data_IF_037581505214
#
_entry.id   IF_037581505214
#
_cell.length_a   1.000
_cell.length_b   1.000
_cell.length_c   1.000
_cell.angle_alpha   90.00
_cell.angle_beta   90.00
_cell.angle_gamma   90.00
#
_symmetry.space_group_name_H-M   'P 1'
#
loop_
_entity.id
_entity.type
_entity.pdbx_description
1 polymer ?
#
# COMPACT_ATOMS: atom_id res chain seq x y z
N UNK A 1 -10.39 -26.55 32.73
CA UNK A 1 -9.90 -25.42 31.96
C UNK A 1 -8.49 -25.46 31.74
N UNK A 2 -7.90 -25.71 30.01
CA UNK A 2 -6.19 -25.41 29.78
C UNK A 2 -5.91 -24.19 29.82
N UNK A 3 -4.90 -24.05 30.87
CA UNK A 3 -3.76 -23.02 30.28
C UNK A 3 -3.94 -22.68 28.94
N UNK A 4 -4.16 -21.73 28.64
CA UNK A 4 -3.50 -20.73 27.30
C UNK A 4 -2.01 -20.65 27.43
N UNK A 5 -0.93 -21.59 27.23
CA UNK A 5 0.30 -21.05 27.16
C UNK A 5 0.66 -20.26 25.83
N UNK A 6 0.65 -18.96 26.32
CA UNK A 6 0.87 -18.03 25.21
C UNK A 6 2.48 -18.44 24.50
N UNK A 7 2.26 -18.89 23.48
CA UNK A 7 3.10 -18.78 22.36
C UNK A 7 3.55 -17.64 21.25
N UNK A 8 3.80 -16.78 22.23
CA UNK A 8 4.37 -15.49 21.26
C UNK A 8 5.57 -14.69 21.87
N UNK A 9 6.37 -14.63 20.87
CA UNK A 9 7.46 -13.73 21.28
C UNK A 9 8.20 -13.92 22.45
N UNK A 10 9.57 -14.63 23.13
CA UNK A 10 10.01 -15.08 23.85
C UNK A 10 10.89 -14.01 24.48
N UNK A 11 10.28 -12.77 24.54
CA UNK A 11 10.53 -11.47 25.25
C UNK A 11 9.85 -10.12 25.56
N UNK A 12 10.52 -9.32 26.46
CA UNK A 12 9.42 -8.56 26.32
C UNK A 12 8.90 -7.24 24.73
N UNK A 13 7.72 -7.38 24.73
CA UNK A 13 7.14 -6.22 23.72
C UNK A 13 7.94 -4.91 23.48
N UNK A 14 8.60 -4.69 22.52
CA UNK A 14 9.78 -3.31 23.01
C UNK A 14 9.67 -2.70 21.14
N UNK A 15 10.15 -1.39 21.06
CA UNK A 15 10.61 -0.96 19.71
C UNK A 15 11.61 -1.35 19.89
N UNK A 16 12.66 -2.19 18.90
CA UNK A 16 13.67 -2.88 19.05
C UNK A 16 14.90 -1.44 18.09
N UNK A 17 15.86 -1.48 18.16
CA UNK A 17 17.50 -0.73 17.16
C UNK A 17 17.32 -1.86 15.98
N UNK A 18 17.90 -2.76 16.48
CA UNK A 18 18.23 -3.98 15.31
C UNK A 18 17.22 -5.22 15.43
N UNK A 19 17.77 -6.09 14.54
CA UNK A 19 16.64 -6.82 13.94
C UNK A 19 16.81 -8.15 14.68
N UNK A 20 18.38 -8.58 15.65
CA UNK A 20 18.49 -8.99 16.34
C UNK A 20 17.87 -9.03 17.92
N UNK A 21 17.88 -7.87 18.37
CA UNK A 21 16.66 -7.58 19.20
C UNK A 21 15.50 -7.48 19.31
N UNK A 22 14.72 -7.87 18.38
CA UNK A 22 13.46 -8.51 18.04
C UNK A 22 12.67 -10.21 18.62
N UNK A 23 13.92 -11.19 18.68
CA UNK A 23 13.45 -12.33 18.62
C UNK A 23 13.05 -12.97 17.96
N UNK A 24 12.92 -12.70 17.05
CA UNK A 24 12.62 -13.19 15.55
C UNK A 24 13.30 -14.18 14.83
N UNK A 25 12.95 -15.47 13.95
CA UNK A 25 13.77 -16.43 13.45
C UNK A 25 13.94 -15.92 12.65
N UNK A 26 13.26 -15.53 11.57
CA UNK A 26 13.41 -15.29 9.92
C UNK A 26 13.89 -16.34 8.99
N UNK A 27 12.88 -17.38 9.50
CA UNK A 27 13.31 -18.91 9.26
C UNK A 27 12.59 -19.47 8.16
N UNK A 28 11.64 -18.16 7.83
CA UNK A 28 10.44 -18.80 6.81
C UNK A 28 9.81 -17.23 6.13
N UNK A 29 8.28 -17.60 6.25
CA UNK A 29 8.06 -16.15 5.36
C UNK A 29 8.15 -14.99 6.71
N UNK A 30 8.75 -13.71 5.48
CA UNK A 30 9.13 -12.47 6.34
C UNK A 30 8.07 -11.74 5.80
N UNK A 31 7.29 -10.73 6.40
CA UNK A 31 6.15 -9.67 5.87
C UNK A 31 6.71 -8.59 6.78
N UNK A 32 6.89 -7.50 6.31
CA UNK A 32 7.40 -5.94 6.63
C UNK A 32 5.66 -4.96 5.69
N UNK A 33 5.59 -4.32 7.16
CA UNK A 33 4.93 -3.46 7.31
C UNK A 33 5.59 -2.09 7.88
N UNK A 34 4.98 -0.86 7.19
CA UNK A 34 5.52 0.25 7.26
C UNK A 34 4.21 0.95 8.15
N UNK A 35 4.29 1.88 9.48
CA UNK A 35 3.02 2.23 10.07
C UNK A 35 3.46 3.42 11.38
N UNK A 36 2.86 3.70 11.67
CA UNK A 36 2.74 4.90 12.65
C UNK A 36 1.20 4.67 13.95
N UNK A 37 1.55 5.84 14.90
CA UNK A 37 0.32 5.02 15.67
C UNK A 37 -0.92 5.93 15.22
N UNK A 38 -1.24 6.63 14.44
CA UNK A 38 -2.53 6.95 13.60
C UNK A 38 -2.87 5.97 12.90
N UNK A 39 -1.96 5.48 12.23
CA UNK A 39 -2.69 4.47 11.28
C UNK A 39 -2.61 2.80 12.25
N UNK A 40 -2.37 2.27 13.08
CA UNK A 40 -2.23 1.42 13.43
C UNK A 40 -3.21 0.68 13.70
N UNK A 41 -4.23 0.82 13.87
CA UNK A 41 -5.53 0.59 13.85
C UNK A 41 -6.02 0.11 12.59
N UNK A 42 -5.79 0.72 11.85
CA UNK A 42 -6.18 0.21 10.05
C UNK A 42 -4.65 -1.08 9.80
N UNK A 43 -3.67 -0.88 10.01
CA UNK A 43 -2.88 -1.53 10.38
C UNK A 43 -3.42 -3.01 11.09
N UNK A 44 -3.79 -3.49 11.96
CA UNK A 44 -4.36 -4.07 13.00
C UNK A 44 -5.43 -4.98 12.03
N UNK A 45 -6.07 -4.23 11.38
CA UNK A 45 -7.32 -5.05 9.99
C UNK A 45 -6.25 -6.00 8.94
N UNK A 46 -5.17 -5.19 8.79
CA UNK A 46 -4.54 -5.74 7.56
C UNK A 46 -3.50 -7.07 8.26
N UNK A 47 -3.22 -6.94 9.92
CA UNK A 47 -2.53 -7.97 10.49
C UNK A 47 -3.23 -9.21 10.75
N UNK A 48 -4.75 -8.76 11.31
CA UNK A 48 -5.61 -9.90 11.06
C UNK A 48 -6.14 -10.95 9.86
N UNK A 49 -6.01 -10.07 8.83
CA UNK A 49 -5.98 -10.47 7.39
C UNK A 49 -4.91 -11.73 7.24
N UNK A 50 -4.12 -11.06 7.50
CA UNK A 50 -2.62 -11.85 7.43
C UNK A 50 -2.47 -13.01 8.45
N UNK A 51 -3.11 -13.51 9.82
CA UNK A 51 -3.22 -14.35 10.47
C UNK A 51 -3.95 -15.08 9.74
N UNK A 52 -5.57 -14.86 9.39
CA UNK A 52 -6.36 -15.69 8.97
C UNK A 52 -5.72 -16.66 7.52
N UNK A 53 -5.50 -15.69 7.08
CA UNK A 53 -4.73 -16.29 5.19
C UNK A 53 -3.72 -16.98 5.66
N UNK A 54 -2.96 -16.92 6.40
CA UNK A 54 -1.15 -17.88 7.12
C UNK A 54 -1.44 -19.26 7.07
N UNK A 55 -1.11 -19.93 6.16
CA UNK A 55 -0.89 -21.38 6.59
C UNK A 55 -0.37 -22.71 7.68
N UNK A 56 -1.14 -22.93 8.90
CA UNK A 56 -0.86 -23.40 9.73
C UNK A 56 0.86 -24.33 9.38
N UNK A 57 1.29 -24.54 8.60
CA UNK A 57 2.20 -25.59 8.09
C UNK A 57 3.78 -24.25 8.22
N UNK A 58 3.18 -23.16 8.08
CA UNK A 58 4.00 -22.23 8.19
C UNK A 58 4.88 -21.39 9.28
N UNK A 59 5.67 -20.37 9.03
CA UNK A 59 5.63 -19.45 9.94
C UNK A 59 5.60 -18.12 9.35
N UNK A 60 5.37 -17.36 9.84
CA UNK A 60 5.22 -15.76 9.30
C UNK A 60 6.17 -14.78 10.94
N UNK A 61 6.98 -14.12 9.95
CA UNK A 61 7.71 -12.95 10.80
C UNK A 61 7.46 -11.88 10.57
N UNK A 62 6.43 -11.20 11.14
CA UNK A 62 5.90 -9.55 10.93
C UNK A 62 7.15 -8.98 11.31
N UNK A 63 7.40 -7.99 10.74
CA UNK A 63 8.35 -6.71 11.50
C UNK A 63 7.40 -5.48 10.85
N UNK A 64 7.41 -4.76 11.88
CA UNK A 64 6.49 -3.23 11.26
C UNK A 64 7.77 -2.62 12.03
N UNK A 65 8.04 -1.81 10.83
CA UNK A 65 8.98 -0.05 10.35
C UNK A 65 7.96 0.61 11.42
N UNK A 66 8.38 1.28 12.44
CA UNK A 66 7.60 2.59 13.08
C UNK A 66 8.60 3.45 13.87
N UNK A 67 8.08 4.80 14.08
CA UNK A 67 9.46 5.64 14.79
C UNK A 67 8.14 6.16 15.82
N UNK A 68 6.94 5.51 16.20
CA UNK A 68 6.16 6.68 16.84
C UNK A 68 5.18 5.53 17.73
N UNK A 69 4.68 4.19 17.27
CA UNK A 69 3.74 3.40 17.70
C UNK A 69 3.95 3.46 19.45
N UNK A 70 2.76 3.52 20.21
CA UNK A 70 3.14 3.59 20.99
C UNK A 70 3.69 2.38 22.18
N UNK A 71 3.82 2.11 23.35
CA UNK A 71 4.21 0.73 23.82
C UNK A 71 3.03 0.23 23.97
N UNK A 72 1.96 0.51 24.40
CA UNK A 72 0.56 0.25 24.46
C UNK A 72 0.02 -0.35 23.25
N UNK A 73 0.15 0.74 22.50
CA UNK A 73 0.17 -0.05 20.71
C UNK A 73 0.17 -1.68 20.31
N UNK A 74 1.33 -1.23 20.96
CA UNK A 74 2.76 -2.60 20.27
C UNK A 74 1.98 -4.10 21.10
N UNK A 75 1.76 -3.91 22.40
CA UNK A 75 1.32 -4.83 23.49
C UNK A 75 0.30 -5.38 22.92
N UNK A 76 -1.10 -4.43 22.89
CA UNK A 76 -2.23 -4.68 22.38
C UNK A 76 -2.26 -5.38 20.97
N UNK A 77 -1.44 -5.07 20.10
CA UNK A 77 -1.24 -6.14 18.59
C UNK A 77 -0.78 -6.70 18.82
N UNK A 78 0.57 -7.83 19.56
CA UNK A 78 1.13 -8.87 19.94
C UNK A 78 0.33 -9.79 20.69
N UNK A 79 -0.49 -8.92 21.30
CA UNK A 79 -1.59 -10.02 22.74
C UNK A 79 -3.10 -10.41 21.16
N UNK A 80 -3.54 -9.55 20.27
CA UNK A 80 -4.60 -9.80 19.91
C UNK A 80 -4.05 -10.85 18.53
N UNK A 81 -3.46 -10.00 17.96
CA UNK A 81 -2.38 -10.98 16.57
C UNK A 81 -1.56 -12.19 16.75
N UNK A 82 -1.02 -11.74 17.49
CA UNK A 82 -0.03 -13.33 17.97
C UNK A 82 -0.65 -14.54 17.78
N UNK A 83 -0.49 -15.72 17.09
CA UNK A 83 -0.45 -16.93 16.91
C UNK A 83 0.77 -18.00 17.01
N UNK A 84 0.49 -19.46 17.24
CA UNK A 84 1.63 -20.31 17.11
C UNK A 84 2.04 -20.03 16.22
N UNK A 85 2.02 -19.62 14.83
CA UNK A 85 2.67 -19.82 13.37
C UNK A 85 2.82 -18.30 13.19
N UNK A 86 2.68 -17.34 14.00
CA UNK A 86 2.58 -15.94 13.30
C UNK A 86 3.39 -15.27 14.76
N UNK A 87 4.56 -14.44 14.36
CA UNK A 87 5.38 -13.43 15.02
C UNK A 87 5.31 -12.23 15.20
N UNK A 88 5.17 -11.18 15.90
CA UNK A 88 5.61 -9.95 15.79
C UNK A 88 6.25 -8.96 16.51
N UNK A 89 7.27 -8.19 16.03
CA UNK A 89 8.41 -7.19 16.26
C UNK A 89 8.24 -6.26 15.64
N UNK A 90 8.53 -4.81 16.54
CA UNK A 90 8.62 -3.54 16.20
C UNK A 90 10.02 -3.31 15.70
N UNK A 91 10.48 -2.49 14.76
CA UNK A 91 11.92 -2.01 14.76
C UNK A 91 11.73 -0.25 14.62
N UNK A 92 12.81 0.03 15.06
CA UNK A 92 13.25 1.53 14.81
C UNK A 92 13.37 2.23 13.64
N UNK A 93 12.78 2.60 12.52
CA UNK A 93 13.05 3.43 11.80
C UNK A 93 13.28 4.56 11.60
N UNK A 94 13.67 5.53 12.78
CA UNK A 94 14.50 6.28 12.88
C UNK A 94 15.66 6.20 12.68
N UNK A 95 16.09 5.48 13.29
CA UNK A 95 17.64 5.16 13.46
C UNK A 95 18.59 5.06 12.24
N UNK A 96 17.74 4.46 11.19
CA UNK A 96 17.99 3.77 9.70
C UNK A 96 18.03 5.60 9.08
N UNK A 97 16.72 6.68 9.49
CA UNK A 97 17.10 7.86 8.86
C UNK A 97 18.78 8.52 8.86
N UNK A 98 18.93 8.52 9.96
CA UNK A 98 20.64 8.94 10.16
C UNK A 98 20.58 10.54 10.18
N UNK A 99 19.21 11.18 10.56
CA UNK A 99 18.69 12.37 10.91
C UNK A 99 18.13 12.55 9.50
N UNK A 100 17.92 12.18 8.73
CA UNK A 100 17.37 12.75 7.09
C UNK A 100 15.90 13.22 7.14
N UNK A 101 15.33 14.30 7.03
CA UNK A 101 14.20 14.67 6.96
C UNK A 101 13.29 14.27 6.09
N UNK A 102 12.27 13.37 5.88
CA UNK A 102 11.87 12.39 4.44
C UNK A 102 10.80 13.79 3.92
N UNK A 103 10.43 13.87 3.10
CA UNK A 103 9.47 14.68 2.32
C UNK A 103 8.17 14.06 2.75
N UNK A 104 7.27 15.01 2.90
CA UNK A 104 5.45 15.05 3.47
C UNK A 104 4.91 15.98 2.31
N UNK A 105 3.96 15.38 1.71
CA UNK A 105 2.83 16.35 0.96
C UNK A 105 1.38 15.11 0.51
N UNK A 106 0.33 16.26 0.53
CA UNK A 106 -1.08 15.82 0.29
C UNK A 106 -1.26 14.21 1.40
N UNK A 107 -1.29 13.41 1.54
CA UNK A 107 -2.24 12.48 2.16
C UNK A 107 -1.09 11.51 2.30
N UNK A 108 0.24 11.68 1.58
CA UNK A 108 1.44 10.92 1.91
C UNK A 108 1.91 11.23 3.17
N UNK A 109 2.83 10.14 4.11
CA UNK A 109 3.47 10.04 5.23
C UNK A 109 4.71 9.68 5.07
N UNK A 110 5.62 9.96 5.85
CA UNK A 110 7.00 9.91 5.58
C UNK A 110 7.48 8.60 5.90
N UNK A 111 6.32 7.64 6.77
CA UNK A 111 6.42 6.44 6.63
C UNK A 111 6.50 5.14 5.10
N UNK A 112 5.99 6.16 4.33
CA UNK A 112 5.95 5.13 2.82
C UNK A 112 7.75 5.42 2.60
N UNK A 113 8.46 5.66 3.02
CA UNK A 113 9.95 5.41 2.53
C UNK A 113 10.54 4.74 3.28
N UNK A 114 10.06 4.00 4.23
CA UNK A 114 10.67 3.41 5.56
C UNK A 114 10.78 1.65 4.54
N UNK A 115 9.91 1.45 3.42
CA UNK A 115 10.29 0.42 2.55
C UNK A 115 11.45 -0.03 1.77
N UNK A 116 12.25 1.38 1.45
CA UNK A 116 13.08 2.01 0.76
C UNK A 116 14.39 1.06 1.68
N UNK A 117 14.23 1.78 2.76
CA UNK A 117 15.26 1.03 4.18
C UNK A 117 15.27 -0.53 4.82
N UNK A 118 14.10 -1.10 4.02
CA UNK A 118 14.57 -2.61 4.77
C UNK A 118 15.37 -3.46 4.53
N UNK A 119 15.98 -3.35 3.09
CA UNK A 119 17.10 -3.91 3.10
C UNK A 119 17.93 -4.10 4.06
N UNK A 120 18.05 -2.69 4.70
CA UNK A 120 19.53 -2.55 5.80
C UNK A 120 18.84 -2.59 7.25
N UNK A 121 17.44 -2.75 7.45
CA UNK A 121 17.12 -3.21 8.56
C UNK A 121 16.93 -4.19 8.90
N UNK A 122 17.09 -5.00 7.90
CA UNK A 122 16.59 -6.64 8.03
C UNK A 122 18.35 -7.59 7.22
N UNK A 123 19.16 -7.23 7.60
CA UNK A 123 20.27 -8.11 7.11
C UNK A 123 20.13 -8.80 6.83
N UNK A 124 19.69 -9.94 7.90
CA UNK A 124 19.80 -11.38 7.62
C UNK A 124 18.57 -12.21 7.09
N UNK A 125 17.68 -11.13 6.40
CA UNK A 125 16.88 -11.59 5.33
C UNK A 125 17.19 -11.49 4.06
N UNK A 126 17.22 -11.98 3.23
CA UNK A 126 17.57 -12.51 1.39
C UNK A 126 16.20 -11.86 0.79
N UNK A 127 15.20 -11.83 1.53
CA UNK A 127 13.60 -11.75 0.85
C UNK A 127 12.67 -11.36 1.96
N UNK A 128 11.81 -10.05 1.46
CA UNK A 128 10.58 -10.09 2.38
C UNK A 128 9.94 -9.58 1.70
N UNK A 129 8.41 -9.89 1.87
CA UNK A 129 6.90 -9.04 1.49
C UNK A 129 6.97 -7.68 2.45
N UNK A 130 6.34 -7.04 1.18
CA UNK A 130 6.55 -5.22 1.81
C UNK A 130 4.77 -5.43 1.83
N UNK A 131 3.64 -5.15 2.59
CA UNK A 131 2.72 -4.45 2.60
C UNK A 131 2.57 -3.13 3.63
N UNK A 132 1.24 -2.37 2.34
CA UNK A 132 1.34 -1.18 2.89
C UNK A 132 0.25 -1.85 4.43
N UNK A 133 0.02 -0.51 5.46
CA UNK A 133 -1.14 -0.86 6.08
C UNK A 133 -2.44 -0.50 6.04
N UNK A 134 -2.89 -0.51 4.53
CA UNK A 134 -4.16 -0.41 4.21
C UNK A 134 -4.82 -1.29 3.17
N UNK A 135 -4.74 -2.21 3.32
CA UNK A 135 -5.19 -3.44 2.58
C UNK A 135 -5.57 -5.01 3.65
N UNK A 136 -6.14 -5.69 2.71
CA UNK A 136 -6.70 -6.83 3.54
C UNK A 136 -6.12 -7.77 2.61
N UNK A 137 -5.62 -9.03 3.93
CA UNK A 137 -5.21 -10.27 2.51
C UNK A 137 -6.37 -11.78 3.06
N UNK A 138 -6.50 -12.36 1.80
CA UNK A 138 -7.39 -12.78 1.62
C UNK A 138 -6.80 -14.50 0.99
N UNK A 139 -5.69 -14.42 0.74
CA UNK A 139 -4.57 -15.67 0.37
C UNK A 139 -3.75 -16.29 0.79
N UNK A 140 -3.08 -17.42 1.15
CA UNK A 140 -1.98 -17.14 2.06
C UNK A 140 -0.67 -16.19 1.41
N UNK A 141 0.34 -15.54 2.42
CA UNK A 141 1.10 -15.15 1.98
C UNK A 141 2.12 -15.60 1.32
N UNK A 142 3.05 -17.06 2.11
CA UNK A 142 3.40 -17.85 1.41
C UNK A 142 3.80 -18.39 0.35
N UNK A 143 2.73 -18.15 -0.76
CA UNK A 143 2.52 -17.99 -1.99
C UNK A 143 2.87 -17.09 -3.18
N UNK A 144 2.88 -15.70 -2.44
CA UNK A 144 3.77 -14.44 -2.69
C UNK A 144 4.98 -14.81 -2.34
N UNK A 145 5.45 -15.05 -1.17
CA UNK A 145 6.60 -15.07 -0.25
C UNK A 145 7.47 -15.87 -1.19
N UNK A 146 7.10 -17.63 -1.89
CA UNK A 146 8.04 -18.47 -2.61
C UNK A 146 8.07 -18.09 -4.19
N UNK A 147 7.57 -16.95 -4.56
CA UNK A 147 7.44 -16.47 -5.65
C UNK A 147 9.45 -16.29 -6.15
N UNK A 148 10.02 -16.37 -7.03
CA UNK A 148 11.18 -16.66 -7.23
C UNK A 148 11.97 -14.82 -7.66
N UNK A 149 12.55 -14.04 -7.17
CA UNK A 149 13.12 -12.80 -7.43
C UNK A 149 14.49 -12.63 -7.81
N UNK A 150 15.46 -13.88 -7.96
CA UNK A 150 16.80 -14.36 -8.70
C UNK A 150 17.20 -13.01 -9.58
N UNK A 151 17.80 -12.02 -9.94
CA UNK A 151 17.88 -11.47 -10.92
C UNK A 151 17.36 -10.13 -11.34
N UNK A 152 16.50 -10.07 -10.03
CA UNK A 152 15.48 -9.09 -10.08
C UNK A 152 15.40 -8.04 -8.42
N UNK A 153 15.19 -6.71 -8.39
CA UNK A 153 15.14 -5.89 -7.21
C UNK A 153 13.83 -6.53 -6.96
N UNK A 154 12.76 -6.90 -7.15
CA UNK A 154 11.70 -6.59 -6.51
C UNK A 154 10.58 -7.60 -7.43
N UNK A 155 9.95 -8.08 -6.80
CA UNK A 155 8.23 -8.76 -7.53
C UNK A 155 7.14 -7.67 -7.24
N UNK A 156 6.17 -7.35 -8.44
CA UNK A 156 4.87 -6.33 -8.23
C UNK A 156 3.98 -6.72 -8.93
N UNK A 157 2.75 -5.62 -9.18
CA UNK A 157 1.66 -5.90 -9.75
C UNK A 157 1.72 -4.90 -10.60
N UNK A 158 1.87 -4.23 -12.13
CA UNK A 158 1.32 -3.32 -12.76
C UNK A 158 0.35 -2.56 -12.32
N UNK A 159 0.91 -0.85 -12.23
CA UNK A 159 -0.31 -0.11 -11.20
C UNK A 159 -1.27 -0.02 -12.48
N UNK A 160 -2.61 -0.04 -12.52
CA UNK A 160 -3.54 0.06 -13.42
C UNK A 160 -4.38 0.95 -13.58
N UNK A 161 -4.32 1.94 -12.19
CA UNK A 161 -4.67 3.35 -11.98
C UNK A 161 -3.75 4.33 -13.23
N UNK A 162 -2.36 4.09 -12.88
CA UNK A 162 -1.60 5.07 -13.74
C UNK A 162 -0.98 4.65 -14.95
N UNK A 163 -1.67 3.04 -15.33
CA UNK A 163 -1.76 3.01 -16.75
C UNK A 163 -2.53 3.64 -17.49
N UNK A 164 -4.06 3.51 -16.63
CA UNK A 164 -4.57 3.97 -17.17
C UNK A 164 -4.76 5.52 -17.59
N UNK A 165 -4.22 5.98 -16.63
CA UNK A 165 -3.89 7.41 -16.73
C UNK A 165 -3.01 7.88 -17.97
N UNK A 166 -2.00 6.92 -18.25
CA UNK A 166 -1.36 7.41 -19.45
C UNK A 166 -1.96 7.18 -20.66
N UNK A 167 -3.51 6.69 -21.08
CA UNK A 167 -4.17 6.55 -22.25
C UNK A 167 -5.25 7.65 -22.25
N UNK A 168 -4.35 9.00 -21.58
CA UNK A 168 -5.54 10.18 -21.88
C UNK A 168 -6.32 11.16 -20.87
N UNK A 169 -6.33 9.85 -19.59
CA UNK A 169 -7.11 10.68 -18.42
C UNK A 169 -6.56 11.67 -17.98
N UNK A 170 -5.27 11.67 -17.63
CA UNK A 170 -4.07 12.80 -17.05
C UNK A 170 -3.08 12.50 -17.93
N UNK A 171 -2.98 13.79 -18.97
CA UNK A 171 -2.15 14.11 -20.12
C UNK A 171 -0.52 14.86 -19.59
N UNK A 172 -0.43 14.85 -18.12
CA UNK A 172 1.12 14.53 -17.08
C UNK A 172 1.54 13.90 -17.28
N UNK A 173 0.45 12.50 -16.98
CA UNK A 173 1.39 11.40 -16.78
C UNK A 173 2.55 10.66 -17.45
N UNK A 174 1.93 10.68 -18.50
CA UNK A 174 3.27 10.33 -19.75
C UNK A 174 4.53 10.94 -19.80
N UNK A 175 4.60 12.54 -19.90
CA UNK A 175 6.21 13.11 -19.92
C UNK A 175 6.41 12.75 -18.40
N UNK A 176 5.43 12.98 -17.52
CA UNK A 176 6.70 12.67 -16.13
C UNK A 176 7.16 10.99 -16.26
N UNK A 177 6.44 10.28 -16.18
CA UNK A 177 7.06 9.00 -16.36
C UNK A 177 8.22 8.63 -17.74
N UNK A 178 7.97 9.34 -18.50
CA UNK A 178 8.92 9.48 -19.76
C UNK A 178 10.06 10.21 -19.63
N UNK A 179 9.91 11.20 -19.36
CA UNK A 179 11.42 12.18 -19.09
C UNK A 179 11.35 12.69 -18.04
N UNK A 180 10.57 12.95 -16.99
CA UNK A 180 10.99 12.63 -15.59
C UNK A 180 11.47 11.77 -14.48
N UNK A 181 11.13 10.89 -15.01
CA UNK A 181 11.89 9.45 -14.49
C UNK A 181 12.38 8.56 -14.90
N UNK A 182 12.39 8.91 -16.04
CA UNK A 182 13.55 8.30 -17.53
C UNK A 182 12.64 6.69 -17.81
N UNK A 183 11.82 6.36 -17.28
CA UNK A 183 11.11 5.29 -17.70
C UNK A 183 11.61 4.89 -18.94
N UNK A 184 12.08 3.60 -19.31
CA UNK A 184 12.12 2.72 -20.79
C UNK A 184 10.43 2.58 -21.50
N UNK A 185 9.92 1.78 -20.20
CA UNK A 185 8.40 1.66 -20.52
C UNK A 185 7.69 2.06 -19.84
N UNK A 186 6.86 3.23 -19.61
CA UNK A 186 6.08 3.60 -18.78
C UNK A 186 4.54 2.79 -18.27
N UNK A 187 4.48 1.84 -19.51
CA UNK A 187 3.07 0.97 -19.09
C UNK A 187 4.01 0.04 -18.19
N UNK A 188 5.57 -0.51 -17.93
CA UNK A 188 5.70 -0.95 -16.80
C UNK A 188 5.72 -0.54 -15.70
N UNK A 189 5.02 0.08 -15.09
CA UNK A 189 5.36 1.29 -13.91
C UNK A 189 4.04 0.32 -12.83
N UNK A 190 4.28 -0.14 -11.84
CA UNK A 190 4.45 -1.09 -10.69
C UNK A 190 4.04 -0.05 -9.71
N UNK A 191 3.13 -0.52 -8.92
CA UNK A 191 2.42 -0.39 -7.51
C UNK A 191 3.18 -0.78 -6.52
N UNK A 192 3.21 0.13 -5.53
CA UNK A 192 4.49 0.07 -4.39
C UNK A 192 4.11 -0.48 -3.12
N UNK A 193 2.18 -0.79 -2.95
CA UNK A 193 1.76 -1.60 -1.56
C UNK A 193 1.90 -2.84 -1.54
N UNK A 194 2.16 -3.58 -2.41
CA UNK A 194 2.42 -4.75 -2.34
C UNK A 194 3.92 -5.21 -2.97
N UNK A 195 4.85 -5.74 -2.33
CA UNK A 195 5.60 -6.22 -3.45
C UNK A 195 6.66 -7.13 -2.22
N UNK A 196 7.64 -8.23 -3.40
CA UNK A 196 8.05 -9.01 -2.92
C UNK A 196 9.52 -8.76 -3.29
N UNK A 197 9.99 -7.77 -1.89
CA UNK A 197 11.45 -7.20 -2.35
C UNK A 197 12.91 -8.63 -2.01
N UNK A 198 13.83 -8.10 -3.08
CA UNK A 198 14.77 -8.88 -3.13
C UNK A 198 15.68 -8.14 -2.16
N UNK A 199 16.08 -8.28 -0.90
CA UNK A 199 16.90 -7.53 -0.07
C UNK A 199 18.26 -7.58 -0.13
N UNK A 200 18.69 -8.26 -0.28
CA UNK A 200 20.12 -9.29 -1.10
C UNK A 200 20.40 -8.53 -2.55
N UNK A 201 19.65 -8.45 -2.94
CA UNK A 201 19.76 -7.85 -4.17
C UNK A 201 19.89 -6.20 -4.39
N UNK A 202 18.73 -5.62 -3.36
CA UNK A 202 19.31 -3.75 -3.09
C UNK A 202 20.58 -3.93 -2.03
N UNK A 203 20.82 -4.30 -0.79
CA UNK A 203 22.63 -4.06 -0.41
C UNK A 203 23.55 -4.75 -0.89
N UNK A 204 23.27 -5.41 -2.26
CA UNK A 204 24.53 -5.76 -3.08
C UNK A 204 24.84 -4.27 -4.31
N UNK A 205 23.44 -3.55 -4.75
CA UNK A 205 23.48 -2.74 -5.52
C UNK A 205 23.40 -1.21 -5.19
N UNK A 206 22.91 -1.46 -4.46
CA UNK A 206 22.68 0.04 -3.47
C UNK A 206 23.59 0.26 -1.94
N UNK A 207 23.58 1.38 -1.12
CA UNK A 207 23.74 1.74 -0.21
C UNK A 207 22.17 2.29 0.53
N UNK A 208 22.42 2.42 2.13
CA UNK A 208 21.08 3.11 2.76
C UNK A 208 21.05 4.60 2.18
N UNK A 209 22.89 5.00 2.10
CA UNK A 209 22.99 7.00 1.76
C UNK A 209 22.18 6.99 0.43
N UNK A 210 22.65 6.03 -0.40
CA UNK A 210 21.00 6.18 -1.71
C UNK A 210 19.90 6.47 -1.55
N UNK A 211 19.36 5.71 -1.05
CA UNK A 211 18.08 5.33 -0.23
C UNK A 211 17.71 7.18 0.14
N UNK A 212 18.31 7.61 0.81
CA UNK A 212 18.37 8.35 1.83
C UNK A 212 18.14 9.74 0.69
N UNK A 213 19.01 9.16 -0.06
CA UNK A 213 19.39 10.46 -1.26
C UNK A 213 18.32 10.89 -2.25
N UNK A 214 17.68 9.51 -2.61
CA UNK A 214 16.43 9.42 -3.61
C UNK A 214 15.42 10.15 -2.79
N UNK A 215 15.08 9.66 -1.94
CA UNK A 215 14.26 9.86 -0.96
C UNK A 215 13.87 11.24 -0.92
N UNK A 216 15.08 12.24 -0.53
CA UNK A 216 14.79 13.72 -0.15
C UNK A 216 15.69 14.50 -1.52
N UNK A 217 16.01 14.38 -2.75
CA UNK A 217 16.71 15.08 -4.08
C UNK A 217 15.39 15.70 -4.89
N UNK A 218 14.36 15.30 -4.57
CA UNK A 218 13.24 16.17 -5.32
C UNK A 218 11.75 15.65 -5.25
N UNK A 219 10.74 16.64 -4.73
CA UNK A 219 9.72 15.91 -4.73
C UNK A 219 9.71 15.23 -5.47
N UNK A 220 9.03 13.86 -5.08
CA UNK A 220 8.03 13.01 -5.96
C UNK A 220 7.02 12.87 -6.32
N UNK A 221 6.47 12.55 -7.56
CA UNK A 221 4.68 12.34 -7.75
C UNK A 221 4.31 11.10 -7.14
N UNK A 222 4.44 10.17 -6.64
CA UNK A 222 4.38 9.47 -5.69
C UNK A 222 5.27 8.38 -5.04
N UNK A 223 6.08 9.77 -4.39
CA UNK A 223 7.30 9.12 -3.38
C UNK A 223 8.20 7.90 -3.49
N UNK A 224 8.11 7.16 -2.79
CA UNK A 224 9.13 6.14 -2.48
C UNK A 224 8.12 5.53 -4.07
N UNK A 225 7.10 4.71 -4.48
CA UNK A 225 6.63 4.28 -5.61
C UNK A 225 7.39 4.37 -6.85
N UNK A 226 7.64 6.08 -7.28
CA UNK A 226 8.45 6.56 -8.63
C UNK A 226 10.17 6.14 -8.08
N UNK A 227 10.66 6.55 -6.93
CA UNK A 227 11.55 5.82 -6.95
C UNK A 227 12.15 4.59 -7.16
N UNK A 228 11.20 3.03 -6.71
CA UNK A 228 11.26 2.06 -7.01
C UNK A 228 11.32 1.66 -8.59
N UNK A 229 10.24 2.06 -9.24
CA UNK A 229 10.01 2.36 -10.86
C UNK A 229 10.99 2.61 -11.21
N UNK A 230 12.12 3.82 -11.09
CA UNK A 230 12.75 4.43 -11.53
C UNK A 230 14.54 3.54 -11.32
N UNK A 231 13.95 2.58 -10.26
CA UNK A 231 15.62 1.96 -9.76
C UNK A 231 14.62 0.48 -10.60
N UNK A 232 13.59 0.17 -10.75
CA UNK A 232 13.72 -1.45 -11.68
C UNK A 232 13.86 -0.78 -13.22
N UNK A 233 13.40 -0.39 -13.32
CA UNK A 233 13.15 0.53 -14.90
C UNK A 233 12.77 -0.79 -16.14
N UNK A 234 11.18 -1.24 -15.55
CA UNK A 234 10.66 -2.37 -16.30
C UNK A 234 11.00 -3.48 -15.71
N UNK A 235 12.53 -3.99 -15.59
CA UNK A 235 12.90 -5.26 -14.63
C UNK A 235 12.85 -5.83 -13.29
N UNK A 236 11.18 -6.30 -13.69
CA UNK A 236 10.78 -6.67 -12.26
C UNK A 236 10.09 -8.12 -12.50
N UNK A 237 9.54 -9.09 -11.71
CA UNK A 237 9.11 -10.23 -11.71
C UNK A 237 8.03 -9.25 -11.41
N UNK A 238 6.98 -9.78 -12.69
CA UNK A 238 5.48 -9.60 -12.53
C UNK A 238 4.72 -10.46 -12.15
N UNK A 239 3.82 -9.70 -10.91
CA UNK A 239 2.74 -10.48 -10.34
C UNK A 239 1.25 -10.70 -10.87
N UNK A 240 0.41 -11.56 -10.64
CA UNK A 240 -1.08 -10.98 -10.90
C UNK A 240 -1.70 -10.26 -9.74
N UNK A 241 -2.07 -9.33 -11.19
CA UNK A 241 -2.80 -8.10 -10.08
C UNK A 241 -3.79 -8.74 -9.06
N UNK A 242 -4.19 -10.04 -8.99
CA UNK A 242 -4.62 -10.26 -7.45
C UNK A 242 -4.31 -10.23 -5.91
N UNK A 243 -2.63 -9.93 -6.41
CA UNK A 243 -2.16 -9.85 -5.40
C UNK A 243 -1.51 -8.43 -4.92
N UNK A 244 -2.36 -7.51 -5.28
CA UNK A 244 -2.65 -5.96 -5.24
C UNK A 244 -4.16 -5.49 -5.82
N UNK A 245 -5.33 -5.74 -5.45
CA UNK A 245 -6.55 -5.57 -6.42
C UNK A 245 -6.99 -3.98 -5.75
N UNK A 246 -6.80 -3.33 -6.47
CA UNK A 246 -7.24 -2.13 -6.07
C UNK A 246 -9.01 -1.70 -5.76
N UNK A 247 -9.40 -1.07 -4.74
CA UNK A 247 -10.66 -0.88 -4.65
C UNK A 247 -10.60 0.42 -6.04
N UNK A 248 -12.02 0.69 -6.00
CA UNK A 248 -12.67 1.51 -7.08
C UNK A 248 -12.85 3.23 -6.31
N UNK A 249 -12.63 4.40 -6.22
CA UNK A 249 -12.41 4.80 -5.53
C UNK A 249 -13.54 6.20 -6.27
N UNK A 250 -14.30 6.76 -5.68
CA UNK A 250 -15.02 7.66 -6.16
C UNK A 250 -16.26 7.41 -7.37
N UNK A 251 -16.12 5.73 -7.31
CA UNK A 251 -16.42 5.28 -8.94
C UNK A 251 -15.75 5.75 -9.83
N UNK A 252 -14.34 6.26 -9.94
CA UNK A 252 -13.78 6.89 -10.95
C UNK A 252 -12.57 5.73 -11.19
N UNK A 253 -11.69 5.09 -10.98
CA UNK A 253 -10.79 4.50 -11.10
C UNK A 253 -11.32 2.90 -12.15
N UNK A 254 -12.25 2.73 -11.94
CA UNK A 254 -12.62 1.52 -12.85
C UNK A 254 -13.03 2.06 -14.26
N UNK A 255 -13.99 3.07 -13.76
CA UNK A 255 -15.14 2.83 -14.87
C UNK A 255 -14.26 4.57 -15.77
N UNK A 256 -13.79 5.19 -15.56
CA UNK A 256 -13.16 6.38 -15.88
C UNK A 256 -12.05 6.43 -16.43
N UNK A 257 -10.98 5.69 -15.37
CA UNK A 257 -9.21 5.79 -15.34
C UNK A 257 -8.88 3.95 -16.07
N UNK A 258 -8.89 3.16 -15.41
CA UNK A 258 -8.63 1.98 -16.32
C UNK A 258 -9.62 1.44 -17.19
N UNK A 259 -10.57 1.95 -17.33
CA UNK A 259 -11.32 1.25 -18.58
C UNK A 259 -10.69 2.44 -19.80
N UNK A 260 -9.80 3.23 -19.47
CA UNK A 260 -8.77 3.57 -21.02
C UNK A 260 -7.76 2.84 -21.20
N UNK A 261 -7.26 2.09 -19.59
CA UNK A 261 -5.82 1.16 -19.96
C UNK A 261 -6.21 -0.06 -21.36
N UNK A 262 -4.83 -0.74 -21.61
CA UNK A 262 -5.12 -1.62 -22.86
C UNK A 262 -5.57 -2.49 -22.04
N UNK A 263 -5.90 -3.23 -23.23
CA UNK A 263 -7.13 -4.43 -22.86
C UNK A 263 -6.52 -5.62 -21.99
N UNK A 264 -5.46 -5.59 -22.04
CA UNK A 264 -4.96 -6.70 -20.90
C UNK A 264 -4.97 -6.39 -19.48
N UNK A 265 -4.59 -5.25 -19.24
CA UNK A 265 -4.10 -4.38 -18.08
C UNK A 265 -5.85 -4.32 -17.72
N UNK A 266 -6.88 -3.97 -18.46
CA UNK A 266 -8.45 -4.16 -17.93
C UNK A 266 -9.00 -5.65 -17.45
N UNK A 267 -8.37 -6.41 -18.34
CA UNK A 267 -8.79 -8.12 -18.50
C UNK A 267 -8.24 -8.32 -17.13
N UNK A 268 -6.90 -8.11 -16.80
CA UNK A 268 -5.94 -8.56 -15.88
C UNK A 268 -7.24 -8.05 -14.31
N UNK A 269 -7.12 -6.44 -14.47
CA UNK A 269 -7.49 -5.87 -13.20
C UNK A 269 -9.03 -6.32 -13.06
N UNK A 270 -9.98 -6.61 -14.23
CA UNK A 270 -11.59 -7.37 -13.66
C UNK A 270 -11.14 -8.44 -13.04
N UNK A 271 -10.24 -9.38 -13.59
CA UNK A 271 -10.00 -10.92 -13.30
C UNK A 271 -9.61 -10.94 -11.66
N UNK A 272 -8.60 -9.92 -11.33
CA UNK A 272 -8.48 -9.86 -9.78
C UNK A 272 -9.46 -10.10 -9.06
N UNK A 273 -10.28 -8.60 -9.54
CA UNK A 273 -11.46 -8.24 -8.42
C UNK A 273 -12.35 -9.48 -8.51
N UNK A 274 -12.67 -10.08 -9.53
CA UNK A 274 -13.72 -11.49 -9.08
C UNK A 274 -12.82 -12.87 -8.26
N UNK A 275 -11.43 -12.36 -8.04
CA UNK A 275 -10.70 -13.30 -6.86
C UNK A 275 -9.60 -12.72 -6.15
N UNK A 276 -9.72 -11.87 -5.26
CA UNK A 276 -8.58 -11.00 -4.76
C UNK A 276 -7.72 -12.01 -3.94
N UNK A 277 -6.48 -11.78 -3.40
CA UNK A 277 -5.76 -12.36 -2.83
C UNK A 277 -5.11 -11.52 -2.11
N UNK A 278 -5.16 -9.66 -2.25
CA UNK A 278 -4.87 -8.62 -1.45
C UNK A 278 -5.95 -7.64 -2.32
N UNK A 279 -7.37 -7.34 -0.85
CA UNK A 279 -7.51 -5.97 -1.41
C UNK A 279 -6.87 -4.82 -1.22
N UNK A 280 -6.31 -3.78 -1.72
CA UNK A 280 -5.87 -2.68 -1.47
C UNK A 280 -6.73 -1.11 -1.10
N UNK A 281 -6.34 -0.80 -0.32
CA UNK A 281 -7.84 0.69 -0.09
C UNK A 281 -7.07 2.11 -0.54
N UNK A 282 -5.90 1.63 -1.64
CA UNK A 282 -5.16 2.77 -1.49
C UNK A 282 -6.03 3.93 -2.70
N UNK A 283 -6.29 5.36 -2.26
CA UNK A 283 -6.73 6.24 -2.68
C UNK A 283 -6.34 7.11 -1.47
N UNK A 284 -6.96 8.21 -2.25
CA UNK A 284 -6.93 9.88 -1.22
C UNK A 284 -8.21 10.04 -0.14
N UNK A 285 -9.58 9.27 -1.19
CA UNK A 285 -10.28 9.67 -0.21
C UNK A 285 -11.62 7.94 -0.34
N UNK A 286 -12.83 7.74 0.21
CA UNK A 286 -13.52 7.00 0.01
C UNK A 286 -13.17 5.46 0.45
N UNK A 287 -12.07 5.56 1.88
CA UNK A 287 -11.44 4.54 1.97
C UNK A 287 -12.94 3.76 3.14
N UNK A 288 -12.66 2.56 2.94
CA UNK A 288 -13.74 1.70 4.09
C UNK A 288 -13.67 2.19 5.46
N UNK A 289 -12.98 2.82 6.34
CA UNK A 289 -13.17 3.42 7.50
C UNK A 289 -13.92 4.70 7.70
N UNK A 290 -13.69 5.59 6.66
CA UNK A 290 -14.62 6.60 6.19
C UNK A 290 -16.16 6.28 5.65
N UNK A 291 -16.09 5.47 4.89
CA UNK A 291 -17.18 5.28 3.78
C UNK A 291 -17.19 3.71 4.19
N UNK A 292 -17.85 2.96 4.64
CA UNK A 292 -18.17 1.59 5.15
C UNK A 292 -18.88 1.18 3.66
N UNK A 293 -19.95 1.56 3.15
CA UNK A 293 -20.48 1.21 1.70
C UNK A 293 -19.48 1.26 0.60
N UNK A 294 -17.98 1.79 0.59
CA UNK A 294 -17.22 1.86 -0.64
C UNK A 294 -17.45 0.38 -1.36
N UNK A 295 -16.63 0.24 -2.02
CA UNK A 295 -16.28 -0.56 -3.60
C UNK A 295 -14.78 -1.32 -2.50
N UNK A 296 -15.55 -2.83 -2.33
CA UNK A 296 -14.86 -3.69 -1.64
C UNK A 296 -14.30 -3.43 0.60
N UNK A 297 -15.41 -2.59 0.46
CA UNK A 297 -15.28 -1.99 2.07
C UNK A 297 -15.93 -3.32 3.21
N UNK A 298 -16.73 -4.04 2.65
CA UNK A 298 -16.86 -5.13 3.73
C UNK A 298 -15.68 -6.16 3.68
N UNK A 299 -15.12 -6.20 2.78
CA UNK A 299 -13.42 -6.98 3.43
C UNK A 299 -12.79 -6.47 4.14
N UNK A 300 -12.80 -4.96 4.58
CA UNK A 300 -12.31 -4.55 5.26
C UNK A 300 -12.63 -4.83 6.84
N UNK A 301 -14.23 -4.33 6.75
CA UNK A 301 -15.18 -4.23 7.48
C UNK A 301 -15.13 -6.14 8.69
N UNK A 302 -15.29 -6.74 7.66
CA UNK A 302 -15.26 -7.79 8.26
C UNK A 302 -14.01 -8.33 9.15
N UNK A 303 -13.06 -7.70 8.77
CA UNK A 303 -11.31 -8.15 9.89
C UNK A 303 -11.74 -7.55 10.92
N UNK A 304 -12.08 -5.72 10.58
CA UNK A 304 -12.22 -5.03 11.83
C UNK A 304 -13.03 -5.29 13.02
N UNK A 305 -14.18 -5.98 12.38
CA UNK A 305 -15.00 -6.51 13.79
C UNK A 305 -14.86 -7.42 14.58
N UNK A 306 -13.34 -7.79 14.36
CA UNK A 306 -12.57 -8.63 15.36
C UNK A 306 -10.96 -8.29 15.43
N UNK A 307 -11.22 -6.95 15.40
CA UNK A 307 -9.55 -6.06 15.75
C UNK A 307 -10.19 -5.82 17.19
N UNK A 308 -9.22 -5.58 18.10
CA UNK A 308 -8.60 -5.00 19.11
C UNK A 308 -8.81 -3.39 18.96
N UNK A 309 -8.89 -2.58 18.08
CA UNK A 309 -9.06 -1.93 17.95
C UNK A 309 -10.52 -1.26 17.28
N UNK A 310 -11.77 -2.26 17.33
CA UNK A 310 -12.75 -1.67 16.56
C UNK A 310 -13.57 -0.56 17.15
N UNK A 311 -13.22 -0.26 18.37
CA UNK A 311 -13.76 0.96 19.07
C UNK A 311 -13.28 2.31 19.02
N UNK A 312 -12.03 2.05 18.22
CA UNK A 312 -11.36 3.45 17.66
C UNK A 312 -11.53 3.56 16.35
N UNK A 313 -12.00 2.37 15.65
CA UNK A 313 -12.25 2.55 13.92
C UNK A 313 -13.65 3.19 14.01
N UNK A 314 -14.66 2.71 14.80
CA UNK A 314 -16.01 3.18 14.89
C UNK A 314 -16.42 4.27 15.35
N UNK A 315 -15.25 4.97 16.88
CA UNK A 315 -15.23 6.25 16.90
C UNK A 315 -14.85 7.30 15.40
N UNK A 316 -14.07 6.68 15.24
CA UNK A 316 -13.21 7.74 13.54
C UNK A 316 -13.98 8.13 12.61
N UNK A 317 -14.51 6.60 12.56
CA UNK A 317 -15.79 6.52 11.56
C UNK A 317 -17.17 7.56 11.84
N UNK A 318 -17.55 7.37 12.88
CA UNK A 318 -18.34 8.21 13.20
C UNK A 318 -18.28 10.20 13.40
N UNK A 319 -16.96 10.13 13.61
CA UNK A 319 -16.29 11.67 13.47
C UNK A 319 -16.33 12.16 12.15
N UNK A 320 -15.76 10.56 11.06
CA UNK A 320 -16.02 11.21 9.46
C UNK A 320 -16.90 11.72 8.98
N UNK A 321 -17.74 10.73 9.39
CA UNK A 321 -19.52 10.61 9.12
C UNK A 321 -20.14 12.36 9.07
N UNK A 322 -19.74 12.46 10.38
CA UNK A 322 -20.47 14.06 11.34
C UNK A 322 -19.62 14.96 10.87
N UNK A 323 -18.55 15.02 10.37
CA UNK A 323 -17.45 16.32 9.87
C UNK A 323 -18.00 16.97 8.76
N UNK A 324 -17.87 18.14 8.20
CA UNK A 324 -18.33 19.69 7.51
C UNK A 324 -17.90 18.58 6.43
N UNK A 325 -16.25 18.06 6.29
CA UNK A 325 -15.81 17.84 5.42
C UNK A 325 -16.25 16.19 4.80
N UNK A 326 -16.75 15.24 5.94
CA UNK A 326 -17.22 14.50 5.64
C UNK A 326 -18.52 14.47 4.64
N UNK A 327 -19.25 15.43 5.56
CA UNK A 327 -21.08 15.66 4.92
C UNK A 327 -20.03 15.89 3.50
N UNK A 328 -19.19 17.41 3.24
CA UNK A 328 -19.39 17.71 1.37
C UNK A 328 -18.46 16.68 0.58
N UNK A 329 -18.10 15.52 1.56
CA UNK A 329 -17.15 14.54 0.37
C UNK A 329 -18.63 13.61 -0.14
N UNK A 330 -19.24 13.42 1.02
CA UNK A 330 -20.41 12.74 0.36
C UNK A 330 -21.37 13.27 -0.70
N UNK A 331 -21.66 14.47 -0.54
CA UNK A 331 -22.39 15.30 -1.94
C UNK A 331 -21.40 15.34 -2.68
N UNK A 332 -20.04 15.25 -3.14
CA UNK A 332 -19.61 15.20 -4.00
C UNK A 332 -19.68 13.94 -5.16
N UNK A 333 -19.40 13.12 -3.60
CA UNK A 333 -19.51 11.51 -4.57
C UNK A 333 -20.55 11.88 -4.81
N UNK A 334 -21.86 11.68 -4.60
CA UNK A 334 -23.22 11.23 -4.95
C UNK A 334 -23.58 12.50 -6.15
N UNK A 335 -23.23 13.45 -6.28
CA UNK A 335 -23.83 14.44 -6.86
C UNK A 335 -23.14 14.76 -8.34
N UNK A 336 -21.52 14.57 -7.85
CA UNK A 336 -20.48 15.19 -9.09
C UNK A 336 -20.53 13.39 -9.59
N UNK A 337 -20.04 12.34 -8.88
CA UNK A 337 -19.67 11.16 -9.61
C UNK A 337 -20.60 10.06 -10.11
N UNK A 338 -21.76 10.04 -9.38
CA UNK A 338 -22.81 9.44 -9.52
C UNK A 338 -23.55 10.00 -10.41
N UNK A 339 -23.87 11.82 -10.95
CA UNK A 339 -24.77 11.91 -10.88
C UNK A 339 -24.09 13.08 -12.42
N UNK A 340 -23.61 13.43 -12.03
CA UNK A 340 -22.61 14.62 -13.22
C UNK A 340 -22.10 13.72 -14.08
N UNK A 341 -21.10 12.69 -13.64
CA UNK A 341 -19.99 12.38 -14.82
C UNK A 341 -20.39 11.38 -15.68
N UNK A 342 -21.59 10.51 -14.96
CA UNK A 342 -22.05 10.06 -16.49
C UNK A 342 -22.84 10.64 -17.62
N UNK A 343 -22.81 11.88 -17.16
CA UNK A 343 -23.96 12.67 -17.96
C UNK A 343 -22.67 13.37 -19.06
N UNK A 344 -21.37 14.02 -18.08
CA UNK A 344 -20.35 14.73 -18.93
C UNK A 344 -19.33 13.47 -19.69
N UNK A 345 -19.35 12.23 -19.57
CA UNK A 345 -18.92 11.36 -20.34
C UNK A 345 -19.78 10.88 -21.26
N UNK A 346 -21.08 11.34 -21.44
CA UNK A 346 -21.73 11.15 -22.91
C UNK A 346 -21.65 12.51 -23.63
N UNK A 347 -20.55 13.56 -23.17
CA UNK A 347 -21.06 14.36 -24.07
C UNK A 347 -19.09 14.83 -24.30
N UNK A 348 -18.47 14.39 -23.27
CA UNK A 348 -16.78 14.03 -23.14
C UNK A 348 -16.39 12.73 -22.88
N UNK A 349 -16.77 12.05 -23.98
CA UNK A 349 -16.43 10.60 -23.62
C UNK A 349 -14.39 10.67 -23.52
N UNK A 350 -14.19 9.82 -22.20
CA UNK A 350 -12.92 9.57 -22.17
C UNK A 350 -12.05 9.08 -23.06
N UNK A 351 -10.78 9.96 -23.01
CA UNK A 351 -10.11 9.47 -24.35
C UNK A 351 -9.60 10.31 -25.52
N UNK A 352 -11.04 11.41 -25.34
CA UNK A 352 -11.94 12.09 -26.38
C UNK A 352 -10.88 13.40 -26.44
N UNK A 353 -10.45 14.10 -27.22
CA UNK A 353 -9.86 15.45 -27.62
C UNK A 353 -10.37 16.45 -26.88
N UNK A 354 -12.01 16.46 -26.94
CA UNK A 354 -12.38 16.86 -26.34
C UNK A 354 -12.60 17.43 -24.63
N UNK A 355 -12.60 15.60 -24.07
CA UNK A 355 -12.53 15.92 -22.87
C UNK A 355 -10.81 16.43 -22.22
N UNK A 356 -9.71 16.44 -23.12
CA UNK A 356 -8.28 16.46 -22.70
C UNK A 356 -8.30 18.31 -22.72
N UNK A 357 -8.73 18.70 -23.62
CA UNK A 357 -9.56 20.11 -23.44
C UNK A 357 -9.74 20.82 -22.47
N UNK A 358 -11.14 20.16 -22.36
CA UNK A 358 -11.99 20.24 -21.01
C UNK A 358 -11.09 20.35 -19.17
N UNK A 359 -10.45 19.43 -19.50
CA UNK A 359 -8.99 18.95 -18.23
C UNK A 359 -8.07 19.63 -18.38
N UNK A 360 -7.73 20.05 -19.47
CA UNK A 360 -6.90 21.21 -19.59
C UNK A 360 -7.14 22.58 -19.31
N UNK A 361 -8.05 23.15 -19.74
CA UNK A 361 -8.79 24.18 -19.80
C UNK A 361 -9.25 24.40 -17.46
N UNK A 362 -9.24 23.29 -17.35
CA UNK A 362 -9.61 23.36 -15.59
C UNK A 362 -8.47 23.56 -14.74
N UNK A 363 -7.52 22.28 -15.19
CA UNK A 363 -5.93 22.71 -14.61
C UNK A 363 -5.89 24.16 -14.72
N UNK A 364 -6.16 24.73 -15.83
CA UNK A 364 -5.15 26.17 -16.20
C UNK A 364 -6.20 27.02 -15.43
N UNK A 365 -7.21 26.83 -15.04
CA UNK A 365 -8.03 27.83 -13.99
C UNK A 365 -7.36 27.54 -12.48
N UNK A 366 -6.44 26.71 -12.28
CA UNK A 366 -6.03 25.71 -10.92
C UNK A 366 -6.75 24.92 -10.18
N UNK A 367 -7.63 24.45 -10.76
CA UNK A 367 -8.48 22.65 -10.80
C UNK A 367 -7.57 22.11 -10.48
N UNK A 368 -7.81 21.01 -9.43
CA UNK A 368 -6.91 20.12 -8.93
C UNK A 368 -7.95 18.73 -9.27
N UNK A 369 -7.22 17.44 -10.42
CA UNK A 369 -7.75 16.80 -11.03
C UNK A 369 -7.27 15.03 -9.81
N UNK A 370 -6.62 15.70 -9.18
CA UNK A 370 -5.89 14.17 -8.24
C UNK A 370 -6.74 14.10 -6.81
#
# INVERSE_FOLDING_TARGET
MPSITSVGSKGPVRLSRTADEMGLSFSDVVIVFASNEYFAPYMAVALESVVEAASPERHYDIVILTRDITQQTMETLVAHVGSSNVSIGFLDAESALQGTKLPHHGHFRPETFFRLLAPWMLPHCDKAIYLDSDLVVLDDPARLFDIGVDGYLLAATRDADTIGQLEGYDHTVGPYLADDLGLSDPYQYFQAGVLLLNLKAFRHIFTIEDMLRLSTVRVWRWLDQDILNMLADGKYVRLDMRWNTLMDWKALRRDHIIAQAPQDIRSQYDAARDDPAIVHFAGPDDRPWDYPDCDMGDYFWRFAQRSAFLDVLEQRLDSSQHSARGRLNRVKVDVIFKGIMPAFDRICPPGSKRRTRVIQGYVAIGGDIT
#
